data_IF_535689748005
#
_entry.id   IF_535689748005
#
_cell.length_a   1.000
_cell.length_b   1.000
_cell.length_c   1.000
_cell.angle_alpha   90.00
_cell.angle_beta   90.00
_cell.angle_gamma   90.00
#
_symmetry.space_group_name_H-M   'P 1'
#
loop_
_entity.id
_entity.type
_entity.pdbx_description
1 polymer ?
#
# COMPACT_ATOMS: atom_id res chain seq x y z
N UNK A 1 22.57 -32.48 21.48
CA UNK A 1 20.87 -32.21 20.54
C UNK A 1 21.17 -30.87 20.65
N UNK A 2 21.35 -30.04 19.45
CA UNK A 2 21.09 -28.90 19.38
C UNK A 2 19.40 -28.29 19.41
N UNK A 3 19.02 -27.34 20.62
CA UNK A 3 17.78 -26.50 20.93
C UNK A 3 17.48 -26.17 19.38
N UNK A 4 16.21 -25.99 19.20
CA UNK A 4 15.75 -25.07 18.13
C UNK A 4 15.17 -23.85 18.40
N UNK A 5 16.23 -22.87 18.27
CA UNK A 5 15.82 -21.11 18.79
C UNK A 5 14.77 -21.06 17.79
N UNK A 6 13.73 -20.89 18.37
CA UNK A 6 12.47 -19.90 18.29
C UNK A 6 12.75 -18.79 17.59
N UNK A 7 12.88 -18.25 16.66
CA UNK A 7 12.96 -16.83 15.88
C UNK A 7 11.45 -15.97 16.28
N UNK A 8 11.36 -15.60 17.45
CA UNK A 8 10.30 -14.54 17.88
C UNK A 8 10.59 -13.52 16.63
N UNK A 9 9.17 -13.02 15.81
CA UNK A 9 9.46 -12.22 15.70
C UNK A 9 9.36 -11.12 16.32
N UNK A 10 9.28 -10.44 16.73
CA UNK A 10 9.31 -9.32 17.19
C UNK A 10 7.84 -8.11 16.80
N UNK A 11 6.72 -8.23 17.19
CA UNK A 11 5.70 -7.86 16.38
C UNK A 11 5.32 -6.55 17.44
N UNK A 12 6.12 -6.11 18.00
CA UNK A 12 6.04 -4.47 18.96
C UNK A 12 5.36 -3.67 17.81
N UNK A 13 5.97 -3.72 16.82
CA UNK A 13 5.73 -2.23 16.04
C UNK A 13 4.36 -2.52 15.70
N UNK A 14 3.39 -3.80 15.70
CA UNK A 14 1.97 -4.12 15.36
C UNK A 14 1.16 -4.17 16.34
N UNK A 15 1.45 -3.45 17.33
CA UNK A 15 0.78 -3.53 18.78
C UNK A 15 0.56 -1.91 19.59
N UNK A 16 0.70 -0.69 18.62
CA UNK A 16 0.14 0.59 19.07
C UNK A 16 -1.07 0.45 18.85
N UNK A 17 -1.82 0.44 19.75
CA UNK A 17 -3.37 0.06 19.69
C UNK A 17 -3.97 1.46 18.56
N UNK A 18 -2.61 2.40 18.45
CA UNK A 18 -3.73 3.65 18.32
C UNK A 18 -3.36 3.62 16.53
N UNK A 19 -2.43 2.52 16.08
CA UNK A 19 -1.74 2.21 15.11
C UNK A 19 -2.89 1.24 13.84
N UNK A 20 -3.50 0.36 15.06
CA UNK A 20 -4.73 -0.33 14.39
C UNK A 20 -6.05 0.40 14.38
N UNK A 21 -6.03 1.38 15.91
CA UNK A 21 -7.43 2.15 15.71
C UNK A 21 -7.72 3.30 13.93
N UNK A 22 -6.11 3.88 13.98
CA UNK A 22 -5.92 4.70 13.00
C UNK A 22 -6.67 3.58 11.54
N UNK A 23 -5.93 2.87 11.02
CA UNK A 23 -5.82 1.81 10.17
C UNK A 23 -7.47 1.04 9.99
N UNK A 24 -8.29 0.91 11.05
CA UNK A 24 -9.55 0.29 11.29
C UNK A 24 -10.67 1.40 11.10
N UNK A 25 -10.06 2.70 11.83
CA UNK A 25 -10.87 4.02 11.52
C UNK A 25 -10.94 4.34 9.70
N UNK A 26 -9.99 4.28 9.53
CA UNK A 26 -9.83 4.92 8.00
C UNK A 26 -10.27 3.85 7.15
N UNK A 27 -9.74 2.36 7.73
CA UNK A 27 -10.25 1.21 6.28
C UNK A 27 -12.08 1.29 6.40
N UNK A 28 -12.64 1.41 7.72
CA UNK A 28 -13.95 1.85 7.84
C UNK A 28 -14.77 2.94 7.33
N UNK A 29 -13.86 4.21 7.21
CA UNK A 29 -14.39 5.26 6.75
C UNK A 29 -14.31 5.73 4.93
N UNK A 30 -13.57 4.17 4.86
CA UNK A 30 -12.87 4.36 3.29
C UNK A 30 -14.09 3.17 2.63
N UNK A 31 -14.56 2.21 3.47
CA UNK A 31 -15.45 1.11 2.71
C UNK A 31 -16.86 1.32 2.95
N UNK A 32 -17.55 2.51 3.34
CA UNK A 32 -18.46 3.47 3.45
C UNK A 32 -19.14 4.41 2.17
N UNK A 33 -17.65 4.73 1.38
CA UNK A 33 -17.48 5.28 0.08
C UNK A 33 -17.21 4.37 -1.01
N UNK A 34 -17.99 4.02 -2.49
CA UNK A 34 -17.73 3.46 -3.24
C UNK A 34 -16.25 4.32 -3.38
N UNK A 35 -15.17 3.68 -3.54
CA UNK A 35 -14.15 4.36 -3.86
C UNK A 35 -14.03 3.84 -5.46
N UNK A 36 -14.55 5.06 -6.48
CA UNK A 36 -14.29 4.62 -7.74
C UNK A 36 -12.85 5.49 -8.03
N UNK A 37 -11.60 4.45 -8.64
CA UNK A 37 -10.50 5.03 -9.29
C UNK A 37 -11.16 6.11 -10.12
N UNK A 38 -9.92 6.99 -10.22
CA UNK A 38 -10.26 8.34 -11.54
C UNK A 38 -9.28 7.39 -12.43
N UNK A 39 -10.24 6.94 -13.39
CA UNK A 39 -9.49 6.13 -14.77
C UNK A 39 -8.24 6.70 -15.20
N UNK A 40 -7.09 5.49 -15.14
CA UNK A 40 -6.05 6.25 -15.35
C UNK A 40 -5.22 6.43 -14.08
N UNK A 41 -5.40 6.54 -13.33
CA UNK A 41 -5.06 6.83 -11.90
C UNK A 41 -3.91 5.83 -11.95
N UNK A 42 -4.20 4.06 -11.47
CA UNK A 42 -3.06 3.26 -11.53
C UNK A 42 -1.74 3.62 -12.11
N UNK A 43 -1.91 4.38 -13.82
CA UNK A 43 -1.19 4.42 -14.82
C UNK A 43 0.03 5.42 -14.65
N UNK A 44 -0.73 6.51 -13.56
CA UNK A 44 0.05 7.92 -13.13
C UNK A 44 1.02 7.70 -12.13
N UNK A 45 0.09 7.16 -10.64
CA UNK A 45 1.06 6.70 -10.06
C UNK A 45 2.33 5.62 -10.31
N UNK A 46 1.71 4.66 -11.35
CA UNK A 46 2.72 3.79 -11.49
C UNK A 46 4.11 4.65 -12.35
N UNK A 47 3.98 5.44 -13.10
CA UNK A 47 4.81 6.53 -13.92
C UNK A 47 5.45 7.37 -12.49
N UNK A 48 5.02 7.28 -11.89
CA UNK A 48 5.33 8.58 -10.36
C UNK A 48 6.29 7.35 -9.54
N UNK A 49 5.74 6.54 -9.34
CA UNK A 49 6.76 5.47 -8.63
C UNK A 49 8.06 4.96 -9.29
N UNK A 50 7.95 4.69 -10.33
CA UNK A 50 8.85 4.30 -11.75
C UNK A 50 9.78 5.46 -11.73
N UNK A 51 9.62 6.93 -11.74
CA UNK A 51 10.43 7.94 -11.72
C UNK A 51 11.05 8.22 -10.11
N UNK A 52 10.55 8.04 -8.98
CA UNK A 52 10.52 8.44 -8.24
C UNK A 52 11.42 6.82 -6.94
N UNK A 53 11.42 6.40 -7.75
CA UNK A 53 11.26 4.91 -6.40
C UNK A 53 10.74 4.86 -5.13
N UNK A 54 9.63 5.82 -5.06
CA UNK A 54 8.95 5.89 -3.98
C UNK A 54 7.57 5.86 -4.16
N UNK A 55 6.89 5.31 -3.07
CA UNK A 55 5.21 5.24 -2.84
C UNK A 55 5.12 5.97 -1.64
N UNK A 56 4.24 7.27 -2.18
CA UNK A 56 3.82 7.45 -0.61
C UNK A 56 2.93 6.76 0.59
N UNK A 57 2.39 7.17 1.78
CA UNK A 57 1.24 6.53 2.54
C UNK A 57 -0.10 7.22 1.83
N UNK A 58 -0.19 7.82 0.96
CA UNK A 58 -1.18 8.50 0.26
C UNK A 58 -1.45 7.65 -0.59
N UNK A 59 -0.27 7.10 -1.89
CA UNK A 59 -0.64 6.08 -2.95
C UNK A 59 -0.84 4.36 -2.18
N UNK A 60 -0.17 4.24 -1.13
CA UNK A 60 -0.61 3.18 0.10
C UNK A 60 -2.27 2.65 -0.21
N UNK A 61 -2.63 4.14 0.62
CA UNK A 61 -4.34 4.12 0.61
C UNK A 61 -4.87 3.98 -0.62
N UNK A 62 -4.49 4.61 -1.74
CA UNK A 62 -5.05 4.86 -2.53
C UNK A 62 -5.41 3.43 -3.51
N UNK A 63 -3.87 2.59 -3.20
CA UNK A 63 -3.40 1.47 -4.03
C UNK A 63 -4.48 0.27 -3.15
N UNK A 64 -4.73 0.56 -1.93
CA UNK A 64 -5.21 -0.28 -0.92
C UNK A 64 -6.94 -0.35 -1.55
N UNK A 65 -7.47 0.77 -1.73
CA UNK A 65 -8.81 0.97 -1.85
C UNK A 65 -8.69 0.76 -3.82
N UNK A 66 -7.87 1.03 -4.62
CA UNK A 66 -8.22 0.36 -5.68
C UNK A 66 -8.31 -1.41 -5.69
N UNK A 67 -7.75 -1.98 -4.54
CA UNK A 67 -7.56 -3.60 -4.82
C UNK A 67 -9.06 -3.48 -3.88
N UNK A 68 -9.95 -2.83 -3.77
CA UNK A 68 -10.97 -3.43 -2.69
C UNK A 68 -12.10 -3.01 -4.13
N UNK A 69 -11.39 -2.29 -5.74
CA UNK A 69 -12.32 -2.12 -6.29
C UNK A 69 -12.74 -3.32 -7.25
N UNK A 70 -13.66 -4.26 -7.43
CA UNK A 70 -14.12 -5.60 -8.41
C UNK A 70 -14.16 -5.43 -10.10
N UNK A 71 -13.70 -3.73 -9.92
CA UNK A 71 -13.99 -2.90 -11.74
C UNK A 71 -12.68 -2.75 -11.92
N UNK A 72 -11.11 -3.35 -11.48
CA UNK A 72 -9.85 -3.33 -11.85
C UNK A 72 -9.94 -4.03 -13.33
N UNK A 73 -9.52 -3.04 -14.20
CA UNK A 73 -8.85 -3.74 -15.78
C UNK A 73 -7.63 -4.88 -15.42
N UNK A 74 -7.65 -5.59 -16.38
CA UNK A 74 -6.34 -6.82 -16.87
C UNK A 74 -5.24 -5.64 -16.47
N UNK A 75 -4.69 -4.19 -17.06
CA UNK A 75 -3.76 -3.60 -17.71
C UNK A 75 -3.82 -2.97 -16.23
N UNK A 76 -4.36 -2.37 -15.60
CA UNK A 76 -4.06 -1.54 -14.09
C UNK A 76 -3.94 -3.00 -12.88
N UNK A 77 -4.39 -4.23 -12.99
CA UNK A 77 -4.16 -5.37 -12.23
C UNK A 77 -2.45 -5.46 -12.52
N UNK A 78 -2.15 -5.87 -13.41
CA UNK A 78 -0.93 -6.06 -14.14
C UNK A 78 0.51 -4.66 -13.57
N UNK A 79 -0.35 -3.38 -13.83
CA UNK A 79 0.43 -2.56 -12.96
C UNK A 79 0.79 -2.49 -12.06
N UNK A 80 -0.29 -2.71 -10.90
CA UNK A 80 -0.51 -3.30 -9.69
C UNK A 80 1.05 -4.18 -9.15
N UNK A 81 1.07 -5.09 -9.74
CA UNK A 81 0.91 -6.71 -9.30
C UNK A 81 3.15 -6.40 -10.10
N UNK A 82 3.10 -5.23 -10.63
CA UNK A 82 4.55 -4.85 -10.94
C UNK A 82 5.07 -3.62 -10.07
N UNK A 83 4.43 -3.48 -9.45
CA UNK A 83 4.69 -2.47 -8.19
C UNK A 83 4.73 -3.23 -6.95
N UNK A 84 4.12 -4.11 -6.29
CA UNK A 84 4.10 -4.94 -5.40
C UNK A 84 5.49 -5.60 -5.82
N UNK A 85 5.79 -6.25 -6.96
CA UNK A 85 6.91 -7.35 -7.02
C UNK A 85 8.09 -5.79 -6.79
N UNK A 86 8.16 -4.92 -7.17
CA UNK A 86 9.19 -3.74 -7.47
C UNK A 86 9.30 -3.29 -5.58
N UNK A 87 8.46 -3.32 -4.83
CA UNK A 87 8.79 -2.92 -3.82
C UNK A 87 9.54 -3.97 -2.67
N UNK A 88 8.66 -5.89 -3.49
CA UNK A 88 9.08 -6.53 -2.51
C UNK A 88 11.06 -7.10 -2.77
N UNK A 89 11.11 -6.76 -4.21
CA UNK A 89 12.59 -6.56 -4.47
C UNK A 89 13.55 -5.27 -3.62
N UNK A 90 12.79 -4.64 -3.14
CA UNK A 90 13.43 -3.20 -2.61
C UNK A 90 13.95 -2.33 -3.63
N UNK A 91 13.41 -2.23 -4.67
CA UNK A 91 13.36 -1.38 -5.69
C UNK A 91 12.61 -0.14 -5.80
N UNK A 92 11.86 -0.56 -4.91
CA UNK A 92 10.36 0.83 -4.92
C UNK A 92 11.12 0.90 -3.08
N UNK A 93 10.38 1.86 -2.12
CA UNK A 93 10.19 2.32 -0.83
C UNK A 93 8.87 2.55 -0.43
N UNK A 94 8.59 2.34 0.40
CA UNK A 94 7.19 3.40 1.13
C UNK A 94 8.14 4.15 1.79
N UNK A 95 7.77 5.47 1.91
CA UNK A 95 7.93 6.83 2.60
C UNK A 95 6.87 7.33 3.19
N UNK A 96 6.96 8.10 4.29
CA UNK A 96 5.70 8.05 5.47
C UNK A 96 5.56 9.94 4.88
N UNK A 97 6.41 10.33 3.83
CA UNK A 97 5.64 11.64 3.69
C UNK A 97 4.63 11.11 3.19
N UNK A 98 3.64 12.50 3.54
CA UNK A 98 2.22 12.97 2.99
C UNK A 98 2.19 13.62 1.84
N UNK A 99 1.51 13.38 1.11
CA UNK A 99 1.40 13.89 -0.49
C UNK A 99 0.97 14.92 -0.13
N UNK A 100 1.45 15.63 0.58
CA UNK A 100 0.98 17.25 1.01
C UNK A 100 1.25 18.19 -0.61
N UNK A 101 0.33 18.28 -1.27
CA UNK A 101 0.03 19.33 -2.48
C UNK A 101 0.72 20.86 -1.87
N UNK A 102 1.61 20.95 -3.02
CA UNK A 102 1.96 22.43 -3.10
C UNK A 102 1.46 22.63 -4.17
#
# INVERSE_FOLDING_TARGET
>A
MKQAGAVTRDISGITDIRYIEFNVVVMLSVTLSPVNLIPGAIADLFAQVSSTGCITLADRYGLMAALLDDSLEEEEQRCIDRLIRALYRGRVKVVDEISAVM
#
